data_IF_497656439226
#
_entry.id   IF_497656439226
#
_cell.length_a   1.000
_cell.length_b   1.000
_cell.length_c   1.000
_cell.angle_alpha   90.00
_cell.angle_beta   90.00
_cell.angle_gamma   90.00
#
_symmetry.space_group_name_H-M   'P 1'
#
loop_
_entity.id
_entity.type
_entity.pdbx_description
1 polymer ?
#
# COMPACT_ATOMS: atom_id res chain seq x y z
N UNK A 1 2.38 30.21 -11.34
CA UNK A 1 3.55 29.72 -11.22
C UNK A 1 3.39 28.77 -9.91
N UNK A 2 3.72 27.35 -10.02
CA UNK A 2 3.07 26.32 -9.02
C UNK A 2 4.48 25.95 -8.14
N UNK A 3 4.29 26.81 -7.30
CA UNK A 3 5.28 26.59 -5.65
C UNK A 3 5.02 24.94 -5.53
N UNK A 4 5.77 24.59 -6.17
CA UNK A 4 6.14 22.77 -6.19
C UNK A 4 6.58 23.21 -4.79
N UNK A 5 5.74 22.75 -3.84
CA UNK A 5 6.00 22.71 -2.15
C UNK A 5 6.66 21.37 -2.05
N UNK A 6 7.80 21.57 -1.78
CA UNK A 6 8.95 20.37 -1.79
C UNK A 6 8.42 19.74 -0.15
N UNK A 7 8.25 18.44 0.04
CA UNK A 7 7.92 17.83 1.76
C UNK A 7 9.22 16.68 1.72
N UNK A 8 9.78 16.75 3.07
CA UNK A 8 10.56 15.85 3.35
C UNK A 8 9.82 14.44 3.65
N UNK A 9 10.15 13.71 3.38
CA UNK A 9 9.33 12.06 4.24
C UNK A 9 10.49 11.78 5.86
N UNK A 10 10.02 11.83 6.61
CA UNK A 10 10.15 11.31 7.69
C UNK A 10 10.57 10.07 8.39
N UNK A 11 10.61 9.24 6.82
CA UNK A 11 11.11 7.72 6.72
C UNK A 11 12.28 7.49 5.98
N UNK A 12 12.47 8.29 5.15
CA UNK A 12 13.55 7.80 3.70
C UNK A 12 14.54 9.25 4.03
N UNK A 13 14.10 10.25 4.56
CA UNK A 13 14.55 11.44 4.80
C UNK A 13 14.68 12.70 3.67
N UNK A 14 14.01 12.06 2.43
CA UNK A 14 14.33 12.49 0.89
C UNK A 14 13.21 13.53 0.33
N UNK A 15 13.45 14.28 -0.36
CA UNK A 15 12.88 15.58 -0.32
C UNK A 15 11.58 14.87 -1.64
N UNK A 16 10.75 14.98 -1.76
CA UNK A 16 9.49 15.00 -2.82
C UNK A 16 8.60 15.91 -2.95
N UNK A 17 8.43 16.11 -4.01
CA UNK A 17 7.43 17.06 -4.58
C UNK A 17 5.61 16.59 -3.26
N UNK A 18 5.23 18.04 -2.52
CA UNK A 18 4.64 17.62 -1.72
C UNK A 18 2.88 17.60 -2.51
N UNK A 19 3.13 16.34 -3.79
CA UNK A 19 1.86 16.15 -4.56
C UNK A 19 1.37 15.24 -4.01
N UNK A 20 -0.08 15.13 -4.52
CA UNK A 20 -0.97 13.58 -3.69
C UNK A 20 -0.27 12.15 -4.74
N UNK A 21 0.63 12.40 -5.90
CA UNK A 21 1.52 11.37 -6.33
C UNK A 21 2.08 10.92 -5.46
N UNK A 22 3.54 11.55 -4.17
CA UNK A 22 4.34 11.35 -4.21
C UNK A 22 3.77 11.12 -2.08
N UNK A 23 2.86 11.52 -1.93
CA UNK A 23 2.38 11.84 -0.80
C UNK A 23 1.06 11.36 -0.74
N UNK A 24 0.39 10.73 0.17
CA UNK A 24 -0.87 10.48 0.42
C UNK A 24 -1.70 11.22 1.19
N UNK A 25 -3.23 12.22 0.71
CA UNK A 25 -3.90 12.92 1.21
C UNK A 25 -3.97 12.37 2.53
N UNK A 26 -4.15 13.24 3.85
CA UNK A 26 -4.17 12.96 4.86
C UNK A 26 -4.88 14.18 5.48
N UNK A 27 -6.28 13.92 5.56
CA UNK A 27 -7.28 15.04 6.13
C UNK A 27 -6.78 15.69 7.56
N UNK A 28 -6.36 14.70 8.35
CA UNK A 28 -5.79 14.66 9.34
C UNK A 28 -3.89 15.92 9.70
N UNK A 29 -3.30 15.51 9.07
CA UNK A 29 -2.03 16.64 8.92
C UNK A 29 -2.78 17.72 8.59
N UNK A 30 -1.93 19.00 9.12
CA UNK A 30 -1.81 20.55 8.97
C UNK A 30 -2.11 20.39 7.44
N UNK A 31 -1.17 20.27 6.85
CA UNK A 31 -1.07 20.31 5.29
C UNK A 31 -1.96 19.37 4.38
N UNK A 32 -2.68 18.89 4.94
CA UNK A 32 -3.65 17.81 3.99
C UNK A 32 -2.85 16.53 3.24
N UNK A 33 -1.22 16.49 3.77
CA UNK A 33 -0.47 15.18 3.06
C UNK A 33 0.14 14.64 4.47
N UNK A 34 0.59 12.90 4.34
CA UNK A 34 0.87 12.45 5.20
C UNK A 34 2.47 12.75 5.17
N UNK A 35 3.24 11.96 6.21
CA UNK A 35 4.55 12.82 6.60
C UNK A 35 5.34 11.83 5.87
N UNK A 36 5.40 10.41 5.77
CA UNK A 36 5.37 9.82 4.67
C UNK A 36 5.03 9.00 2.99
N UNK A 37 6.27 9.06 2.10
CA UNK A 37 6.25 9.19 1.06
C UNK A 37 5.42 7.44 0.46
N UNK A 38 4.89 7.77 -0.28
CA UNK A 38 3.94 6.38 -0.74
C UNK A 38 4.59 5.31 -0.64
N UNK A 39 5.99 5.16 -0.88
CA UNK A 39 7.09 3.79 -1.01
C UNK A 39 7.53 3.85 0.52
N UNK A 40 7.62 4.24 1.33
CA UNK A 40 7.68 3.62 2.56
C UNK A 40 6.41 3.18 3.37
N UNK A 41 5.62 4.33 3.20
CA UNK A 41 4.22 3.34 3.36
C UNK A 41 4.13 2.20 2.93
N UNK A 42 4.37 2.12 1.84
CA UNK A 42 4.37 0.80 0.86
C UNK A 42 4.97 -0.64 1.35
N UNK A 43 6.38 -0.07 1.32
CA UNK A 43 7.17 -0.94 2.09
C UNK A 43 6.60 -1.27 3.58
N UNK A 44 6.29 -0.52 4.53
CA UNK A 44 5.72 -0.70 5.70
C UNK A 44 4.81 -1.50 5.73
N UNK A 45 3.57 -1.09 5.07
CA UNK A 45 2.76 -2.52 4.84
C UNK A 45 3.32 -3.67 3.66
N UNK A 46 3.86 -3.84 3.45
CA UNK A 46 4.82 -5.19 2.99
C UNK A 46 5.31 -5.75 3.84
N UNK A 47 6.05 -5.99 5.09
CA UNK A 47 6.80 -6.28 6.25
C UNK A 47 5.60 -6.51 6.85
N UNK A 48 4.76 -5.38 7.39
CA UNK A 48 3.26 -5.76 7.82
C UNK A 48 2.75 -6.81 8.04
N UNK A 49 2.72 -7.21 6.37
CA UNK A 49 1.70 -8.28 6.04
C UNK A 49 2.81 -9.46 6.00
N UNK A 50 4.38 -9.88 5.45
CA UNK A 50 5.09 -10.93 5.76
C UNK A 50 4.82 -11.53 7.24
N UNK A 51 4.90 -10.39 7.93
CA UNK A 51 5.13 -10.71 9.72
C UNK A 51 3.62 -10.91 10.35
N UNK A 52 2.83 -11.29 9.48
CA UNK A 52 1.05 -11.42 10.04
C UNK A 52 0.64 -11.39 8.84
N UNK A 53 0.69 -12.64 8.52
CA UNK A 53 -0.64 -13.56 7.36
C UNK A 53 -1.67 -13.55 7.88
N UNK A 54 -2.11 -13.47 8.94
CA UNK A 54 -3.18 -13.64 9.56
C UNK A 54 -4.43 -13.05 8.73
N UNK A 55 -4.37 -11.57 8.16
CA UNK A 55 -5.03 -10.92 7.50
C UNK A 55 -4.77 -10.82 5.94
N UNK A 56 -5.46 -12.06 5.51
CA UNK A 56 -5.12 -12.00 3.77
C UNK A 56 -6.01 -10.95 2.99
N UNK A 57 -5.59 -10.32 2.10
CA UNK A 57 -7.06 -9.90 1.53
C UNK A 57 -7.71 -10.36 1.16
N UNK A 58 -9.27 -9.30 0.67
CA UNK A 58 -10.01 -10.10 -0.14
C UNK A 58 -9.66 -10.11 -1.43
N UNK A 59 -8.65 -9.80 -2.14
CA UNK A 59 -8.19 -10.61 -3.18
C UNK A 59 -7.26 -11.46 -3.32
N UNK A 60 -6.23 -12.09 -2.44
CA UNK A 60 -5.67 -12.98 -1.81
C UNK A 60 -6.92 -14.19 -2.15
N UNK A 61 -8.14 -14.14 -0.94
CA UNK A 61 -9.32 -14.92 -0.77
C UNK A 61 -9.81 -15.69 -2.13
N UNK A 62 -9.75 -14.25 -3.13
CA UNK A 62 -10.30 -14.43 -3.93
C UNK A 62 -9.80 -15.13 -5.46
N UNK A 63 -8.37 -15.50 -5.07
CA UNK A 63 -7.13 -16.23 -6.25
C UNK A 63 -7.53 -17.25 -5.39
N UNK A 64 -7.88 -17.63 -4.13
CA UNK A 64 -7.74 -19.16 -3.86
C UNK A 64 -8.79 -19.67 -4.16
N UNK A 65 -9.90 -18.91 -4.74
CA UNK A 65 -11.65 -19.39 -5.25
C UNK A 65 -10.84 -20.03 -6.48
N UNK A 66 -10.16 -19.38 -7.89
CA UNK A 66 -10.15 -19.47 -9.12
C UNK A 66 -9.18 -20.02 -8.96
N UNK A 67 -8.08 -20.36 -8.30
CA UNK A 67 -7.06 -21.44 -7.84
C UNK A 67 -7.70 -23.21 -7.37
N UNK A 68 -8.81 -23.36 -7.48
CA UNK A 68 -9.18 -24.93 -6.82
C UNK A 68 -9.26 -25.60 -8.23
N UNK A 69 -8.66 -26.50 -8.52
CA UNK A 69 -8.64 -27.54 -9.15
C UNK A 69 -10.26 -27.85 -8.92
N UNK A 70 -10.45 -28.50 -10.31
CA UNK A 70 -12.19 -28.98 -10.61
C UNK A 70 -11.69 -30.58 -10.32
N UNK A 71 -12.31 -31.08 -8.93
CA UNK A 71 -12.27 -32.24 -8.54
C UNK A 71 -12.51 -33.33 -9.66
N UNK A 72 -11.54 -34.07 -9.44
CA UNK A 72 -11.52 -35.07 -10.64
C UNK A 72 -12.91 -35.98 -10.79
N UNK A 73 -13.71 -35.91 -11.77
CA UNK A 73 -14.72 -36.51 -11.56
C UNK A 73 -15.14 -37.88 -11.55
N UNK A 74 -15.14 -38.48 -10.28
CA UNK A 74 -15.41 -39.56 -10.24
C UNK A 74 -16.36 -40.46 -11.17
N UNK A 75 -15.42 -41.31 -12.14
CA UNK A 75 -16.59 -41.84 -13.30
C UNK A 75 -16.35 -43.31 -12.86
N UNK A 76 -17.48 -43.76 -12.50
CA UNK A 76 -17.90 -45.23 -12.10
C UNK A 76 -17.87 -45.74 -12.85
#
# INVERSE_FOLDING_TARGET
MATTSEKICISCDESWPADVGFFRPLVKSPDGLADQCNACVCDKYRRYRIRNPSRPRATDMLASIWMRPAAPASTA
#
